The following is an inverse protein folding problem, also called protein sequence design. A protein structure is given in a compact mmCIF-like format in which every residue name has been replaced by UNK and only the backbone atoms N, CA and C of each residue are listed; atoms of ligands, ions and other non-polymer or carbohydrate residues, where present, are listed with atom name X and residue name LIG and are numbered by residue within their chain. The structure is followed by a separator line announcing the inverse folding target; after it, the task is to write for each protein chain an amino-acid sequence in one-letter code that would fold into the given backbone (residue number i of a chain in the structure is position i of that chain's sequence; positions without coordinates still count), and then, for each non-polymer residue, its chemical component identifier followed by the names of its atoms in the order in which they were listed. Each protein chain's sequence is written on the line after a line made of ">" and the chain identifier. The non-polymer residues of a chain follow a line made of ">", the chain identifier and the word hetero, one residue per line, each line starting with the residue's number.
data_IF_504965971926
#
_entry.id   IF_504965971926
#
_cell.length_a   1.000
_cell.length_b   1.000
_cell.length_c   1.000
_cell.angle_alpha   90.00
_cell.angle_beta   90.00
_cell.angle_gamma   90.00
#
_symmetry.space_group_name_H-M   'P 1'
#
loop_
_entity.id
_entity.type
_entity.pdbx_description
1 polymer ?
#
# COMPACT_ATOMS: atom_id res chain seq x y z
N UNK A 1 -6.23 -2.39 6.06
CA UNK A 1 -5.93 -1.88 4.71
C UNK A 1 -7.10 -1.55 4.16
N UNK A 2 -6.68 -0.29 2.86
CA UNK A 2 -7.65 -0.03 2.23
C UNK A 2 -8.13 -0.62 0.73
N UNK A 3 -8.86 -0.51 0.17
CA UNK A 3 -9.17 -1.38 -1.28
C UNK A 3 -8.16 -0.94 -2.50
N UNK A 4 -7.51 0.33 -2.21
CA UNK A 4 -5.99 0.21 -3.31
C UNK A 4 -4.97 -0.74 -2.80
N UNK A 5 -4.95 -1.78 -1.41
CA UNK A 5 -3.82 -2.11 -0.91
C UNK A 5 -3.87 -3.32 -1.38
N UNK A 6 -5.69 -4.08 -1.32
CA UNK A 6 -5.89 -4.91 -1.64
C UNK A 6 -5.78 -5.67 -3.20
N UNK A 7 -6.52 -4.52 -4.06
CA UNK A 7 -6.94 -4.47 -5.14
C UNK A 7 -6.65 -3.20 -6.17
N UNK A 8 -5.85 -3.62 -7.16
CA UNK A 8 -5.18 -2.55 -7.88
C UNK A 8 -5.61 -2.70 -9.23
N UNK A 9 -6.77 -3.40 -9.68
CA UNK A 9 -7.68 -3.91 -10.91
C UNK A 9 -9.03 -4.34 -10.90
N UNK A 10 -9.71 -3.80 -11.65
CA UNK A 10 -11.25 -4.46 -12.02
C UNK A 10 -11.22 -4.64 -13.56
N UNK A 11 -11.20 -5.66 -14.65
CA UNK A 11 -11.42 -6.04 -15.73
C UNK A 11 -13.01 -6.30 -15.44
N UNK A 12 -14.07 -5.46 -16.24
CA UNK A 12 -15.33 -5.62 -16.67
C UNK A 12 -15.31 -5.88 -18.04
N UNK A 13 -16.39 -6.55 -18.63
CA UNK A 13 -17.01 -6.67 -19.79
C UNK A 13 -18.18 -6.71 -19.70
N UNK A 14 -18.09 -5.30 -21.18
CA UNK A 14 -18.89 -5.08 -21.07
C UNK A 14 -19.83 -5.19 -22.79
N UNK A 15 -21.18 -5.50 -22.98
CA UNK A 15 -22.02 -6.26 -23.64
C UNK A 15 -22.83 -5.08 -24.16
N UNK A 16 -23.12 -4.97 -25.27
CA UNK A 16 -23.39 -3.89 -26.45
C UNK A 16 -24.35 -5.37 -27.03
N UNK A 17 -26.28 -4.82 -27.05
CA UNK A 17 -26.96 -5.90 -27.71
C UNK A 17 -28.33 -5.33 -28.45
N UNK A 18 -28.62 -5.87 -29.53
CA UNK A 18 -29.72 -5.15 -30.55
C UNK A 18 -30.84 -5.96 -30.09
N UNK A 19 -30.97 -7.19 -29.30
CA UNK A 19 -31.74 -7.89 -29.11
C UNK A 19 -31.47 -9.63 -30.58
N UNK A 20 -30.60 -8.90 -31.53
CA UNK A 20 -30.01 -10.05 -32.40
C UNK A 20 -28.90 -10.25 -32.71
N UNK A 21 -27.98 -9.57 -32.42
CA UNK A 21 -26.32 -9.57 -32.52
C UNK A 21 -26.27 -8.62 -31.04
N UNK A 22 -25.09 -9.27 -30.87
CA UNK A 22 -24.24 -9.04 -29.21
C UNK A 22 -23.16 -8.66 -29.42
N UNK A 23 -22.36 -7.91 -29.17
CA UNK A 23 -20.74 -7.35 -29.42
C UNK A 23 -20.18 -6.72 -28.23
N UNK A 24 -19.09 -7.18 -27.73
CA UNK A 24 -18.12 -6.79 -26.39
C UNK A 24 -17.29 -6.58 -25.99
N UNK A 25 -16.24 -5.64 -25.19
CA UNK A 25 -15.10 -5.33 -24.80
C UNK A 25 -15.26 -5.39 -23.93
N UNK A 26 -13.88 -5.30 -23.43
CA UNK A 26 -13.39 -4.91 -22.09
C UNK A 26 -13.21 -3.70 -21.59
N UNK A 27 -13.52 -2.99 -20.23
CA UNK A 27 -13.23 -2.03 -19.63
C UNK A 27 -12.06 -2.21 -18.38
N UNK A 28 -10.77 -1.73 -18.54
CA UNK A 28 -10.03 -2.33 -17.92
C UNK A 28 -9.77 -0.54 -16.54
N UNK A 29 -9.90 -1.22 -15.24
CA UNK A 29 -10.24 0.12 -14.43
C UNK A 29 -9.00 -0.04 -13.31
N UNK A 30 -8.11 1.02 -13.31
CA UNK A 30 -7.03 1.14 -12.71
C UNK A 30 -7.36 1.96 -11.38
N UNK A 31 -7.35 1.29 -10.00
CA UNK A 31 -7.30 2.05 -8.77
C UNK A 31 -6.29 2.42 -8.62
N UNK A 32 -6.15 3.96 -8.66
CA UNK A 32 -4.93 4.79 -8.50
C UNK A 32 -4.60 4.68 -6.99
N UNK A 33 -3.63 4.30 -6.23
CA UNK A 33 -3.20 4.20 -4.92
C UNK A 33 -2.79 5.95 -4.36
N UNK A 34 -3.47 5.91 -3.47
CA UNK A 34 -2.49 7.39 -2.73
C UNK A 34 -2.26 6.80 -1.00
N UNK A 35 -1.65 8.23 -0.84
CA UNK A 35 -0.97 7.77 0.74
C UNK A 35 -1.75 7.96 1.50
N UNK A 36 -2.81 6.74 2.23
CA UNK A 36 -3.99 6.61 3.00
C UNK A 36 -3.46 6.49 3.90
N UNK A 37 -2.12 5.29 4.01
CA UNK A 37 -1.56 4.51 5.48
C UNK A 37 -0.04 5.47 5.96
N UNK A 38 -0.66 5.78 6.93
CA UNK A 38 0.20 6.19 7.78
C UNK A 38 1.58 5.71 8.14
N UNK A 39 2.88 6.13 8.47
CA UNK A 39 3.99 5.14 8.85
C UNK A 39 3.70 4.95 10.07
N UNK A 40 3.83 3.43 10.65
CA UNK A 40 3.63 2.57 11.48
C UNK A 40 5.26 2.38 12.55
N UNK A 41 5.75 2.83 13.49
CA UNK A 41 6.71 2.53 13.71
C UNK A 41 6.75 0.94 14.25
N UNK A 42 7.80 0.10 14.09
CA UNK A 42 7.72 -1.08 14.76
C UNK A 42 7.63 -1.23 16.00
N UNK A 43 8.18 -0.20 17.05
CA UNK A 43 8.25 -0.62 17.92
C UNK A 43 7.71 0.78 18.94
N UNK A 44 6.72 0.26 19.93
CA UNK A 44 6.19 1.62 20.64
C UNK A 44 6.72 2.23 21.46
N UNK A 45 8.18 2.10 21.66
CA UNK A 45 8.91 3.22 22.31
C UNK A 45 10.40 2.00 22.05
N UNK A 46 11.29 2.98 21.65
CA UNK A 46 12.69 2.64 21.29
C UNK A 46 13.82 3.12 22.46
N UNK A 47 14.05 2.08 23.44
CA UNK A 47 15.56 2.30 24.72
C UNK A 47 16.79 1.54 24.41
N UNK A 48 17.41 2.85 25.24
CA UNK A 48 18.26 2.37 25.19
C UNK A 48 19.15 3.21 26.34
N UNK A 49 20.40 2.41 27.19
CA UNK A 49 21.33 3.21 27.93
C UNK A 49 22.38 2.98 27.49
N UNK A 50 22.89 4.11 28.20
CA UNK A 50 24.74 4.52 27.52
C UNK A 50 25.30 4.65 28.78
N UNK A 51 26.72 4.92 28.14
CA UNK A 51 27.58 5.10 29.83
C UNK A 51 27.79 6.23 29.98
N UNK A 52 28.14 7.04 30.74
CA UNK A 52 28.53 8.35 30.69
C UNK A 52 29.81 8.81 30.25
N UNK A 53 30.87 7.60 30.42
CA UNK A 53 32.17 7.94 30.40
C UNK A 53 32.66 7.85 28.83
N UNK A 54 31.71 7.20 28.05
CA UNK A 54 32.15 7.28 26.53
C UNK A 54 31.17 7.62 26.07
N UNK A 55 31.28 8.38 24.28
CA UNK A 55 30.49 9.21 23.81
C UNK A 55 30.65 7.75 23.04
N UNK A 56 29.28 7.46 22.31
CA UNK A 56 28.59 6.46 21.77
C UNK A 56 29.60 7.17 20.19
N UNK A 57 30.57 6.11 19.29
CA UNK A 57 30.90 5.82 18.35
C UNK A 57 30.12 5.29 17.51
N UNK A 58 29.02 4.96 17.57
CA UNK A 58 28.47 3.78 16.74
C UNK A 58 26.78 3.65 16.94
N UNK A 59 26.25 3.67 16.12
CA UNK A 59 24.49 3.65 15.86
C UNK A 59 23.73 3.15 16.91
N UNK A 60 23.21 4.16 17.76
CA UNK A 60 22.69 3.90 19.30
C UNK A 60 21.43 3.14 19.18
N UNK A 61 20.33 3.47 18.46
CA UNK A 61 19.26 2.67 18.10
C UNK A 61 19.48 1.61 16.97
N UNK A 62 19.64 0.07 16.58
CA UNK A 62 19.30 -0.72 15.73
C UNK A 62 18.13 -0.97 15.21
N UNK A 63 17.69 -0.95 14.03
CA UNK A 63 16.70 -0.69 12.90
C UNK A 63 16.31 -2.39 13.48
#
# INVERSE_FOLDING_TARGET
>A
MGPCEKQKQYDLTLVASDSLNDNQTTIVIHIRDVNDMPPVFPQKMYKRTLKEEKAPTYRILKN
#
